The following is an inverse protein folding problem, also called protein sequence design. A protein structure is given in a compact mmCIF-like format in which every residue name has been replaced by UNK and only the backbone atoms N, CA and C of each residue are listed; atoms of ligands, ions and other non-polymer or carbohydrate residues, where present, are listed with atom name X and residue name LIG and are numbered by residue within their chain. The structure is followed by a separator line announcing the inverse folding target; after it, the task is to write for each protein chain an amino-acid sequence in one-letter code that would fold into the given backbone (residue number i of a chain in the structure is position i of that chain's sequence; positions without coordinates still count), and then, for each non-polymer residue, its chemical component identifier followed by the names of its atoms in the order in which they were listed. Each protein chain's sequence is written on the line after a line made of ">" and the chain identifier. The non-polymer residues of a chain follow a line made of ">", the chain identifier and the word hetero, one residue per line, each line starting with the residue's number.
data_IF_173585731034
#
_entry.id   IF_173585731034
#
_cell.length_a   1.000
_cell.length_b   1.000
_cell.length_c   1.000
_cell.angle_alpha   90.00
_cell.angle_beta   90.00
_cell.angle_gamma   90.00
#
_symmetry.space_group_name_H-M   'P 1'
#
loop_
_entity.id
_entity.type
_entity.pdbx_description
1 polymer ?
#
# COMPACT_ATOMS: atom_id res chain seq x y z
N UNK A 1 0.51 22.37 18.50
CA UNK A 1 0.07 21.22 18.75
C UNK A 1 0.64 20.89 19.82
N UNK A 2 -0.62 20.45 20.38
CA UNK A 2 -0.16 19.47 22.07
C UNK A 2 0.13 18.36 21.69
N UNK A 3 1.18 17.84 22.28
CA UNK A 3 2.00 16.55 22.90
C UNK A 3 0.87 15.52 23.00
N UNK A 4 0.53 14.45 21.88
CA UNK A 4 -0.33 13.42 22.64
C UNK A 4 0.58 12.89 23.49
N UNK A 5 0.09 12.17 24.67
CA UNK A 5 0.35 11.90 25.64
C UNK A 5 0.67 10.02 25.27
N UNK A 6 1.88 9.46 24.73
CA UNK A 6 1.99 8.49 24.64
C UNK A 6 3.04 7.82 25.86
N UNK A 7 2.68 6.69 26.04
CA UNK A 7 3.60 6.36 27.03
C UNK A 7 4.83 5.80 26.79
N UNK A 8 5.66 5.82 27.65
CA UNK A 8 7.15 5.73 27.27
C UNK A 8 7.29 4.51 26.82
N UNK A 9 7.62 3.77 25.76
CA UNK A 9 7.69 2.65 25.48
C UNK A 9 6.43 2.49 24.23
N UNK A 10 5.77 3.60 24.02
CA UNK A 10 4.56 2.72 23.17
C UNK A 10 5.26 3.40 21.92
N UNK A 11 5.77 4.33 21.55
CA UNK A 11 7.18 4.56 20.32
C UNK A 11 8.23 4.48 20.78
N UNK A 12 8.22 3.54 19.46
CA UNK A 12 10.29 3.42 19.83
C UNK A 12 11.02 3.89 18.53
N UNK A 13 12.14 4.66 18.16
CA UNK A 13 13.18 4.62 17.19
C UNK A 13 14.46 4.23 16.92
N UNK A 14 14.82 3.05 16.12
CA UNK A 14 16.05 2.38 16.23
C UNK A 14 16.29 2.76 14.87
N UNK A 15 17.72 3.36 15.07
CA UNK A 15 18.42 3.53 13.51
C UNK A 15 19.38 2.36 13.21
N UNK A 16 19.57 1.84 12.40
CA UNK A 16 20.12 0.82 11.55
C UNK A 16 19.97 -0.02 9.79
N UNK A 17 20.93 -0.64 9.72
CA UNK A 17 21.34 -1.08 8.46
C UNK A 17 19.96 -1.93 8.40
N UNK A 18 19.03 -2.50 6.92
CA UNK A 18 18.49 -3.25 7.11
C UNK A 18 19.01 -4.60 7.39
N UNK A 19 19.84 -4.92 6.76
CA UNK A 19 20.82 -6.27 6.67
C UNK A 19 21.25 -7.01 8.79
N UNK A 20 21.28 -5.72 9.02
CA UNK A 20 21.55 -5.87 10.76
C UNK A 20 19.95 -5.57 11.50
N UNK A 21 19.95 -4.60 11.81
CA UNK A 21 18.86 -4.00 12.77
C UNK A 21 17.21 -4.44 12.11
N UNK A 22 17.07 -4.51 10.44
CA UNK A 22 16.28 -4.62 10.25
C UNK A 22 16.20 -5.75 9.75
N UNK A 23 16.96 -6.77 9.76
CA UNK A 23 16.85 -8.69 9.93
C UNK A 23 16.74 -8.80 11.54
N UNK A 24 17.12 -8.04 12.24
CA UNK A 24 16.61 -8.69 13.54
C UNK A 24 15.53 -8.20 14.58
N UNK A 25 14.98 -7.39 13.68
CA UNK A 25 13.32 -6.74 14.31
C UNK A 25 12.28 -7.56 13.40
N UNK A 26 12.78 -8.30 12.28
CA UNK A 26 11.56 -9.02 11.32
C UNK A 26 11.98 -10.76 11.63
N UNK A 27 13.25 -10.77 12.26
CA UNK A 27 13.13 -12.14 12.93
C UNK A 27 12.47 -12.12 14.43
N UNK A 28 12.99 -11.33 15.48
CA UNK A 28 12.56 -11.35 16.69
C UNK A 28 11.22 -12.34 17.37
N UNK A 29 11.04 -12.78 18.45
CA UNK A 29 10.01 -13.55 18.55
C UNK A 29 8.98 -12.84 19.02
N UNK A 30 9.06 -11.44 20.04
CA UNK A 30 8.46 -10.52 20.52
C UNK A 30 7.61 -9.42 19.61
N UNK A 31 8.04 -9.72 18.24
CA UNK A 31 7.40 -8.94 17.28
C UNK A 31 6.45 -9.17 16.77
N UNK A 32 4.76 -9.23 16.88
CA UNK A 32 3.69 -9.59 16.53
C UNK A 32 3.68 -9.50 14.94
N UNK A 33 3.96 -8.47 14.39
CA UNK A 33 3.84 -7.72 13.22
C UNK A 33 4.84 -6.97 12.19
N UNK A 34 5.28 -6.92 11.60
CA UNK A 34 6.16 -6.22 10.37
C UNK A 34 5.51 -5.62 9.13
N UNK A 35 5.22 -4.21 9.64
CA UNK A 35 5.09 -3.43 8.08
C UNK A 35 6.20 -2.91 7.54
N UNK A 36 6.45 -3.26 6.30
CA UNK A 36 7.40 -2.87 5.31
C UNK A 36 7.04 -2.19 3.98
N UNK A 37 7.61 -1.14 3.96
CA UNK A 37 7.55 -0.32 2.61
C UNK A 37 9.34 -0.15 1.74
N UNK A 38 9.30 -0.39 0.50
CA UNK A 38 10.37 -0.95 0.09
C UNK A 38 10.65 -1.40 -1.42
N UNK A 39 12.26 -2.50 -1.74
CA UNK A 39 11.87 -2.78 -3.00
C UNK A 39 11.50 -4.59 -2.25
N UNK A 40 11.08 -4.82 -3.71
CA UNK A 40 10.60 -6.32 -3.54
C UNK A 40 11.24 -7.21 -3.32
N UNK A 41 12.67 -7.21 -3.54
CA UNK A 41 14.03 -8.28 -2.65
C UNK A 41 14.21 -7.89 -1.19
N UNK A 42 13.36 -7.23 -1.15
CA UNK A 42 13.71 -6.23 1.03
C UNK A 42 12.73 -6.84 1.77
N UNK A 43 11.49 -6.68 0.89
CA UNK A 43 10.55 -7.51 1.08
C UNK A 43 10.26 -8.65 1.42
N UNK A 44 10.49 -9.50 0.34
CA UNK A 44 10.93 -11.01 0.45
C UNK A 44 11.89 -11.66 1.40
N UNK A 45 12.88 -10.67 1.83
CA UNK A 45 13.67 -11.02 2.88
C UNK A 45 12.88 -10.79 3.97
N UNK A 46 12.52 -9.55 4.41
CA UNK A 46 11.48 -9.40 5.68
C UNK A 46 10.43 -10.67 5.93
N UNK A 47 9.94 -10.99 4.72
CA UNK A 47 9.15 -12.03 4.83
C UNK A 47 9.75 -13.22 5.33
N UNK A 48 10.72 -14.02 4.92
CA UNK A 48 11.33 -15.17 5.05
C UNK A 48 12.16 -14.94 6.61
N UNK A 49 12.17 -13.58 6.80
CA UNK A 49 12.88 -13.05 8.38
C UNK A 49 11.96 -13.98 9.39
N UNK A 50 10.73 -13.16 8.74
CA UNK A 50 9.17 -13.21 9.81
C UNK A 50 8.50 -14.76 9.96
N UNK A 51 9.16 -15.49 8.99
CA UNK A 51 8.47 -16.76 8.49
C UNK A 51 8.38 -17.78 10.02
N UNK A 52 9.76 -17.86 10.69
CA UNK A 52 9.22 -18.95 11.81
C UNK A 52 8.63 -18.50 12.77
N UNK A 53 8.12 -17.48 13.02
CA UNK A 53 7.07 -16.75 14.12
C UNK A 53 5.85 -16.75 13.43
N UNK A 54 5.62 -17.08 12.50
CA UNK A 54 4.07 -16.93 11.60
C UNK A 54 3.44 -15.50 11.75
N UNK A 55 4.26 -14.23 12.41
CA UNK A 55 3.78 -13.23 12.42
C UNK A 55 3.31 -12.37 11.24
N UNK A 56 2.29 -11.42 11.08
CA UNK A 56 1.85 -10.63 9.80
C UNK A 56 2.85 -9.94 9.42
N UNK A 57 2.84 -10.05 8.24
CA UNK A 57 3.84 -8.97 7.34
C UNK A 57 3.09 -8.45 6.26
N UNK A 58 2.86 -7.02 6.52
CA UNK A 58 2.22 -5.89 5.51
C UNK A 58 3.42 -5.74 4.38
N UNK A 59 3.08 -5.35 3.64
CA UNK A 59 4.06 -5.27 2.21
C UNK A 59 3.64 -4.09 1.15
N UNK A 60 4.38 -3.06 1.21
CA UNK A 60 4.20 -2.00 0.16
C UNK A 60 5.37 -2.00 -0.58
N UNK A 61 5.66 -2.53 -1.76
CA UNK A 61 6.38 -2.91 -2.34
C UNK A 61 6.34 -2.04 -4.09
N UNK A 62 7.79 -2.37 -4.87
CA UNK A 62 7.74 -1.81 -5.90
C UNK A 62 6.67 -2.11 -6.73
N UNK A 63 6.41 -1.43 -7.58
CA UNK A 63 5.74 -1.86 -8.83
C UNK A 63 5.17 -0.61 -9.92
N UNK A 64 4.99 -1.69 -11.32
CA UNK A 64 4.48 -0.49 -12.46
C UNK A 64 3.16 -0.74 -12.99
N UNK A 65 2.00 0.31 -12.52
CA UNK A 65 0.93 0.17 -12.71
C UNK A 65 0.70 0.75 -13.95
N UNK A 66 -0.24 0.48 -15.03
CA UNK A 66 -0.45 0.97 -16.51
C UNK A 66 -0.65 2.43 -16.18
N UNK A 67 -0.31 3.43 -17.09
CA UNK A 67 -1.19 4.34 -17.68
C UNK A 67 -1.39 4.84 -18.86
N UNK A 68 -2.76 5.03 -18.85
CA UNK A 68 -3.62 4.31 -19.92
C UNK A 68 -4.28 5.26 -20.26
N UNK A 69 -4.07 6.15 -22.10
CA UNK A 69 -4.82 7.55 -21.99
C UNK A 69 -5.59 7.40 -23.39
N UNK A 70 -6.39 7.55 -23.54
CA UNK A 70 -7.56 7.23 -24.38
C UNK A 70 -7.69 8.89 -25.56
N UNK A 71 -8.16 8.37 -26.83
CA UNK A 71 -8.09 9.45 -27.81
C UNK A 71 -8.74 10.40 -27.88
N UNK A 72 -10.45 9.58 -27.26
CA UNK A 72 -11.71 10.30 -26.74
C UNK A 72 -11.54 12.07 -25.54
N UNK A 73 -9.83 12.31 -25.40
CA UNK A 73 -9.91 13.18 -24.72
C UNK A 73 -9.94 14.70 -25.23
N UNK A 74 -9.98 14.58 -26.72
CA UNK A 74 -9.86 15.74 -27.30
C UNK A 74 -8.41 16.49 -27.43
N UNK A 75 -9.14 17.49 -27.11
CA UNK A 75 -7.93 19.00 -26.41
C UNK A 75 -7.31 18.89 -24.95
N UNK A 76 -8.26 17.93 -24.28
CA UNK A 76 -7.68 17.22 -22.87
C UNK A 76 -6.34 16.37 -23.07
N UNK A 77 -6.38 15.72 -23.74
CA UNK A 77 -4.66 14.66 -24.47
C UNK A 77 -3.51 15.40 -24.07
N UNK A 78 -3.31 16.07 -24.77
CA UNK A 78 -1.97 17.06 -23.84
C UNK A 78 -1.74 16.78 -22.34
N UNK A 79 -2.99 17.79 -21.85
CA UNK A 79 -2.83 17.65 -19.79
C UNK A 79 -2.97 16.15 -19.61
N UNK A 80 -3.36 15.39 -19.86
CA UNK A 80 -3.20 14.09 -19.48
C UNK A 80 -2.27 13.15 -19.89
N UNK A 81 -1.53 13.67 -20.98
CA UNK A 81 0.40 13.21 -20.90
C UNK A 81 1.23 13.87 -20.08
N UNK A 82 1.11 15.10 -19.67
CA UNK A 82 1.69 15.96 -18.78
C UNK A 82 1.71 15.45 -17.50
N UNK A 83 0.53 14.87 -16.68
CA UNK A 83 -0.13 14.30 -15.98
C UNK A 83 0.67 13.01 -15.43
N UNK A 84 0.38 11.99 -16.54
CA UNK A 84 0.67 10.61 -16.53
C UNK A 84 2.19 10.29 -16.55
N UNK A 85 2.84 11.83 -16.72
CA UNK A 85 4.52 11.82 -16.73
C UNK A 85 5.09 12.11 -15.33
N UNK A 86 4.24 12.86 -14.73
CA UNK A 86 4.37 13.34 -13.59
C UNK A 86 4.34 12.54 -12.70
N UNK A 87 3.11 11.67 -12.80
CA UNK A 87 3.05 10.65 -11.73
C UNK A 87 4.08 9.59 -12.22
N UNK A 88 4.09 8.68 -13.14
CA UNK A 88 5.30 8.16 -13.35
C UNK A 88 6.67 8.08 -12.64
N UNK A 89 6.84 9.70 -13.23
CA UNK A 89 8.56 10.32 -12.38
C UNK A 89 8.83 10.30 -11.04
N UNK A 90 7.47 10.81 -10.10
CA UNK A 90 7.76 11.08 -8.78
C UNK A 90 7.13 9.78 -8.13
N UNK A 91 6.68 8.88 -8.68
CA UNK A 91 5.99 7.75 -7.76
C UNK A 91 6.16 6.59 -8.25
N UNK A 92 6.89 5.64 -7.67
CA UNK A 92 7.51 4.17 -8.44
C UNK A 92 5.91 3.80 -8.42
N UNK A 93 5.57 3.01 -9.36
CA UNK A 93 4.33 2.96 -9.73
C UNK A 93 3.40 1.46 -8.85
N UNK A 94 2.96 1.84 -7.99
CA UNK A 94 1.85 1.04 -7.51
C UNK A 94 0.45 0.97 -8.06
N UNK A 95 -0.08 2.09 -8.20
CA UNK A 95 -1.07 2.72 -8.69
C UNK A 95 -1.20 2.51 -10.07
N UNK A 96 -2.38 2.34 -10.92
CA UNK A 96 -2.87 1.97 -12.38
C UNK A 96 -3.48 3.65 -12.29
N UNK A 97 -3.36 4.04 -13.57
CA UNK A 97 -3.81 5.81 -14.31
C UNK A 97 -4.95 5.38 -15.28
N UNK A 98 -5.90 5.41 -15.54
CA UNK A 98 -6.69 5.48 -16.88
C UNK A 98 -7.08 7.12 -17.08
N UNK A 99 -7.53 7.80 -18.09
CA UNK A 99 -7.79 8.92 -18.38
C UNK A 99 -8.85 8.96 -19.97
N UNK A 100 -10.16 9.28 -19.82
CA UNK A 100 -10.77 9.26 -20.49
C UNK A 100 -12.11 10.08 -20.53
N UNK A 101 -12.78 10.45 -21.63
CA UNK A 101 -14.10 11.32 -21.35
C UNK A 101 -15.40 10.34 -21.20
N UNK A 102 -15.16 9.17 -21.54
CA UNK A 102 -16.05 7.76 -21.74
C UNK A 102 -16.58 7.51 -20.30
N UNK A 103 -17.21 7.07 -19.65
CA UNK A 103 -18.04 6.85 -18.48
C UNK A 103 -17.99 5.12 -18.66
N UNK A 104 -18.55 4.64 -20.13
CA UNK A 104 -18.66 3.96 -20.52
C UNK A 104 -17.35 2.72 -20.66
N UNK A 105 -16.36 3.54 -21.18
CA UNK A 105 -15.02 2.77 -20.68
C UNK A 105 -14.24 3.13 -19.52
N UNK A 106 -14.41 3.70 -18.82
CA UNK A 106 -13.97 3.86 -17.21
C UNK A 106 -14.75 2.11 -16.31
N UNK A 107 -15.99 1.76 -16.81
CA UNK A 107 -17.06 0.68 -16.05
C UNK A 107 -16.32 -0.67 -16.53
N UNK A 108 -15.75 -0.32 -18.30
CA UNK A 108 -15.32 -1.69 -18.90
C UNK A 108 -13.66 -1.86 -18.16
N UNK A 109 -13.20 -0.77 -18.18
CA UNK A 109 -11.87 -1.36 -18.39
C UNK A 109 -11.03 -1.10 -16.73
N UNK A 110 -12.13 -0.07 -15.81
CA UNK A 110 -11.39 -0.07 -14.13
C UNK A 110 -11.27 -1.49 -13.82
N UNK A 111 -12.06 -2.59 -14.04
CA UNK A 111 -12.18 -4.12 -13.22
C UNK A 111 -10.88 -4.82 -14.13
N UNK A 112 -10.78 -4.56 -14.92
CA UNK A 112 -9.79 -5.71 -15.59
C UNK A 112 -8.42 -5.12 -15.40
N UNK A 113 -8.09 -4.13 -14.69
CA UNK A 113 -6.91 -3.51 -14.14
C UNK A 113 -6.34 -4.84 -13.13
N UNK A 114 -5.40 -5.43 -13.21
CA UNK A 114 -4.77 -6.00 -11.71
C UNK A 114 -3.70 -5.54 -10.98
N UNK A 115 -4.58 -4.35 -10.81
CA UNK A 115 -3.83 -3.39 -9.57
C UNK A 115 -5.04 -2.92 -8.04
N UNK A 116 -4.16 -3.14 -6.88
CA UNK A 116 -4.80 -2.28 -6.12
C UNK A 116 -5.49 -1.43 -5.81
N UNK A 117 -4.99 -0.73 -6.75
CA UNK A 117 -5.17 1.11 -6.41
C UNK A 117 -5.46 1.48 -8.21
N UNK A 118 -6.42 2.18 -8.86
CA UNK A 118 -6.38 2.96 -9.64
C UNK A 118 -7.05 4.05 -9.54
N UNK A 119 -6.49 5.22 -10.30
CA UNK A 119 -6.85 6.72 -9.91
C UNK A 119 -7.14 7.28 -11.69
N UNK A 120 -8.56 7.99 -11.97
CA UNK A 120 -9.52 7.71 -13.33
C UNK A 120 -9.16 9.59 -12.81
N UNK A 121 -8.97 10.11 -14.31
CA UNK A 121 -8.96 11.47 -14.46
C UNK A 121 -8.30 12.37 -13.83
N UNK A 122 -7.40 11.91 -12.79
CA UNK A 122 -6.16 12.45 -12.22
C UNK A 122 -6.92 12.94 -10.74
N UNK A 123 -8.36 12.11 -10.33
CA UNK A 123 -9.13 12.22 -8.99
C UNK A 123 -7.91 11.59 -8.27
N UNK A 124 -7.45 11.86 -7.37
CA UNK A 124 -6.55 11.78 -6.41
C UNK A 124 -7.74 10.87 -5.38
N UNK A 125 -7.35 9.91 -5.06
CA UNK A 125 -8.01 9.18 -3.92
C UNK A 125 -8.10 10.01 -2.61
N UNK A 126 -8.76 9.31 -1.26
CA UNK A 126 -8.65 10.13 -0.35
C UNK A 126 -7.27 9.59 0.87
N UNK A 127 -7.23 10.29 1.95
CA UNK A 127 -6.37 9.48 2.63
C UNK A 127 -6.35 8.36 3.48
N UNK A 128 -8.00 7.87 3.83
CA UNK A 128 -8.63 6.97 4.30
C UNK A 128 -8.73 5.63 3.23
N UNK A 129 -8.63 6.11 1.80
CA UNK A 129 -8.69 5.02 0.93
C UNK A 129 -8.18 4.04 1.13
N UNK A 130 -8.18 2.47 1.00
CA UNK A 130 -6.79 1.55 1.33
C UNK A 130 -5.43 2.09 -0.11
N UNK A 131 -4.47 1.84 0.78
CA UNK A 131 -3.44 1.83 -0.03
C UNK A 131 -2.77 0.81 -0.52
N UNK A 132 -2.39 0.28 -1.22
CA UNK A 132 -1.93 -0.98 -1.56
C UNK A 132 -1.29 -1.59 -2.68
N UNK A 133 -0.72 -2.74 -2.56
CA UNK A 133 -0.20 -3.64 -3.94
C UNK A 133 -0.87 -4.95 -4.18
N UNK A 134 -1.03 -5.21 -5.37
CA UNK A 134 -1.24 -6.75 -5.21
C UNK A 134 -0.45 -7.51 -6.15
N UNK A 135 -0.51 -8.84 -6.11
CA UNK A 135 0.82 -9.98 -6.80
C UNK A 135 1.92 -8.93 -5.96
N UNK A 136 3.26 -9.09 -6.66
CA UNK A 136 4.57 -8.90 -6.28
C UNK A 136 4.79 -7.49 -5.59
N UNK A 137 3.76 -6.84 -5.61
CA UNK A 137 3.55 -5.28 -5.53
C UNK A 137 3.42 -4.97 -3.90
N UNK A 138 2.88 -5.96 -3.14
CA UNK A 138 2.52 -6.11 -1.80
C UNK A 138 1.44 -6.93 -1.27
N UNK A 139 0.98 -6.98 -0.30
CA UNK A 139 -0.19 -7.28 0.52
C UNK A 139 -0.81 -6.39 1.95
N UNK A 140 -1.88 -7.00 2.21
CA UNK A 140 -2.00 -5.91 3.10
C UNK A 140 -2.64 -4.78 2.47
N UNK A 141 -3.01 -3.66 3.13
CA UNK A 141 -3.21 -2.17 3.02
C UNK A 141 -3.17 -1.51 4.02
N UNK A 142 -2.58 0.02 3.65
CA UNK A 142 -2.27 0.97 4.67
C UNK A 142 -3.55 2.22 4.46
N UNK A 143 -3.51 2.80 5.18
CA UNK A 143 -4.71 3.79 5.35
C UNK A 143 -6.16 3.48 5.41
N UNK A 144 -6.96 4.46 6.20
CA UNK A 144 -8.62 4.53 6.48
C UNK A 144 -8.72 3.11 7.46
N UNK A 145 -9.56 2.29 7.38
CA UNK A 145 -10.21 1.51 8.14
C UNK A 145 -9.66 0.04 7.50
N UNK A 146 -9.51 -0.25 6.22
CA UNK A 146 -8.23 -1.31 5.93
C UNK A 146 -7.23 -1.41 6.46
N UNK A 147 -6.21 -0.57 6.44
CA UNK A 147 -5.05 0.01 7.11
C UNK A 147 -4.82 0.01 8.84
N UNK A 148 -5.84 -0.06 9.30
CA UNK A 148 -6.35 -0.10 10.85
C UNK A 148 -6.54 -1.70 11.41
N UNK A 149 -7.26 -2.08 10.38
CA UNK A 149 -7.66 -3.72 10.43
C UNK A 149 -6.03 -4.44 10.77
N UNK A 150 -5.37 -4.13 9.77
CA UNK A 150 -4.11 -4.92 9.85
C UNK A 150 -3.21 -5.01 11.22
N UNK A 151 -3.02 -4.41 11.87
CA UNK A 151 -2.86 -4.08 13.28
C UNK A 151 -4.27 -4.49 14.08
N UNK A 152 -5.03 -5.40 14.05
CA UNK A 152 -6.36 -5.93 14.58
C UNK A 152 -6.00 -7.04 14.57
N UNK A 153 -6.67 -8.47 15.65
CA UNK A 153 -7.00 -9.28 15.92
C UNK A 153 -8.48 -9.76 15.87
N UNK A 154 -8.69 -10.53 15.05
CA UNK A 154 -10.29 -10.88 15.18
C UNK A 154 -10.30 -12.17 16.29
N UNK A 155 -11.16 -11.25 17.60
CA UNK A 155 -11.09 -12.43 18.68
C UNK A 155 -13.03 -12.80 18.40
N UNK A 156 -12.70 -14.16 18.35
CA UNK A 156 -14.76 -14.67 18.36
C UNK A 156 -14.43 -15.18 19.85
N UNK A 157 -15.98 -14.62 20.61
CA UNK A 157 -16.20 -15.23 21.73
C UNK A 157 -17.25 -15.72 21.82
N UNK A 158 -17.89 -17.13 22.49
CA UNK A 158 -18.93 -17.77 22.13
C UNK A 158 -19.19 -17.96 24.23
N UNK A 159 -20.28 -17.86 24.76
CA UNK A 159 -21.14 -18.34 26.11
C UNK A 159 -21.05 -17.00 26.74
N UNK A 160 -21.03 -15.91 25.96
CA UNK A 160 -20.98 -14.40 26.89
C UNK A 160 -22.12 -14.52 27.97
N UNK A 161 -21.57 -13.96 28.67
CA UNK A 161 -23.14 -13.97 30.20
C UNK A 161 -23.72 -12.52 29.63
N UNK A 162 -24.90 -13.25 29.99
CA UNK A 162 -26.20 -12.17 29.53
C UNK A 162 -26.51 -11.59 30.93
#
# INVERSE_FOLDING_TARGET
>A
MSRGSLHTGSFNLVNGAGATVGAALAAHRDVDMVSFTGSTHAGVAVSKAAAASVKRVTLELGGKGPNLLFADLGDGLGKAVQHGVSHLMRNYGLTSYLQTGSADRIRRVVPQLKAGMVEVNGERRSARSPFGGVKASGNGREGGEFGLREFLEVKAVSGWPR
#
